data_IF_198535288924
#
_entry.id   IF_198535288924
#
_cell.length_a   1.000
_cell.length_b   1.000
_cell.length_c   1.000
_cell.angle_alpha   90.00
_cell.angle_beta   90.00
_cell.angle_gamma   90.00
#
_symmetry.space_group_name_H-M   'P 1'
#
loop_
_entity.id
_entity.type
_entity.pdbx_description
1 polymer ?
#
# COMPACT_ATOMS: atom_id res chain seq x y z
N UNK A 1 -56.13 34.39 63.12
CA UNK A 1 -56.04 33.45 61.55
C UNK A 1 -54.36 33.07 61.62
N UNK A 2 -53.86 31.93 61.57
CA UNK A 2 -53.03 31.60 61.43
C UNK A 2 -51.81 31.76 60.35
N UNK A 3 -49.80 31.80 60.80
CA UNK A 3 -48.99 31.31 60.09
C UNK A 3 -48.63 31.37 58.74
N UNK A 4 -47.23 30.80 58.37
CA UNK A 4 -46.91 31.93 57.49
C UNK A 4 -46.01 31.32 55.87
N UNK A 5 -44.89 31.84 56.33
CA UNK A 5 -43.80 32.00 55.05
C UNK A 5 -44.22 31.14 53.79
N UNK A 6 -43.09 31.87 52.95
CA UNK A 6 -42.04 31.18 52.47
C UNK A 6 -40.80 32.17 51.64
N UNK A 7 -39.96 32.05 52.22
CA UNK A 7 -37.87 32.13 51.16
C UNK A 7 -38.69 32.07 49.42
N UNK A 8 -38.21 32.60 48.90
CA UNK A 8 -37.82 32.10 47.54
C UNK A 8 -36.39 33.45 47.05
N UNK A 9 -35.46 32.20 47.15
CA UNK A 9 -33.84 32.13 47.22
C UNK A 9 -33.92 32.54 45.97
N UNK A 10 -33.20 33.38 45.02
CA UNK A 10 -33.04 33.21 42.99
C UNK A 10 -31.87 32.29 43.16
N UNK A 11 -31.68 31.56 42.16
CA UNK A 11 -30.63 30.77 41.73
C UNK A 11 -30.59 30.85 40.47
N UNK A 12 -29.36 31.71 40.47
CA UNK A 12 -28.97 32.04 38.80
C UNK A 12 -28.50 30.80 38.08
N UNK A 13 -28.93 29.69 37.09
CA UNK A 13 -28.46 28.56 36.44
C UNK A 13 -28.05 29.65 35.42
N UNK A 14 -26.65 29.68 35.42
CA UNK A 14 -25.70 29.70 33.95
C UNK A 14 -25.48 28.52 33.29
N UNK A 15 -26.80 28.11 32.26
CA UNK A 15 -26.30 27.05 31.35
C UNK A 15 -24.83 27.52 30.36
N UNK A 16 -23.95 26.92 30.43
CA UNK A 16 -22.87 27.06 30.04
C UNK A 16 -23.69 25.63 29.11
N UNK A 17 -23.29 25.87 27.68
CA UNK A 17 -23.68 25.25 26.21
C UNK A 17 -21.64 24.20 26.11
N UNK A 18 -22.02 23.06 26.58
CA UNK A 18 -20.38 22.49 26.03
C UNK A 18 -20.46 21.54 25.50
N UNK A 19 -20.22 22.75 24.35
CA UNK A 19 -19.73 21.86 22.73
C UNK A 19 -18.63 21.25 22.93
N UNK A 20 -19.10 19.72 23.33
CA UNK A 20 -18.09 18.62 23.06
C UNK A 20 -17.82 18.70 21.57
N UNK A 21 -16.54 19.19 22.05
CA UNK A 21 -15.96 18.65 20.38
C UNK A 21 -15.52 17.28 20.48
N UNK A 22 -16.53 16.69 19.22
CA UNK A 22 -16.37 15.23 18.97
C UNK A 22 -14.37 15.01 19.25
N UNK A 23 -14.34 14.14 19.57
CA UNK A 23 -13.26 13.67 19.34
C UNK A 23 -13.43 12.83 17.79
N UNK A 24 -12.74 13.80 16.51
CA UNK A 24 -13.08 12.92 15.40
C UNK A 24 -12.06 11.22 15.55
N UNK A 25 -13.65 10.23 15.40
CA UNK A 25 -13.18 9.01 16.06
C UNK A 25 -12.28 8.56 14.75
N UNK A 26 -11.33 7.54 15.01
CA UNK A 26 -10.65 6.55 14.02
C UNK A 26 -11.86 5.83 13.34
N UNK A 27 -11.80 5.97 11.78
CA UNK A 27 -12.41 5.56 10.82
C UNK A 27 -12.80 3.80 11.73
N UNK A 28 -13.98 3.35 11.56
CA UNK A 28 -14.35 1.93 11.88
C UNK A 28 -14.30 0.96 10.78
N UNK A 29 -12.93 0.68 11.08
CA UNK A 29 -12.06 -0.40 9.86
C UNK A 29 -13.08 -2.13 10.29
N UNK A 30 -12.90 -2.62 8.77
CA UNK A 30 -13.44 -3.96 8.34
C UNK A 30 -12.34 -4.90 9.05
N UNK A 31 -12.42 -5.66 10.02
CA UNK A 31 -11.55 -7.01 10.60
C UNK A 31 -11.42 -8.39 9.41
N UNK A 32 -10.68 -8.78 8.43
CA UNK A 32 -10.75 -9.69 8.00
C UNK A 32 -10.15 -10.82 8.43
N UNK A 33 -10.92 -11.77 8.64
CA UNK A 33 -9.76 -13.18 9.25
C UNK A 33 -9.37 -13.93 7.95
N UNK A 34 -7.67 -14.36 8.32
CA UNK A 34 -7.37 -15.44 7.42
C UNK A 34 -6.23 -15.26 6.69
N UNK A 35 -5.60 -14.07 7.20
CA UNK A 35 -3.73 -13.26 7.20
C UNK A 35 -3.57 -12.68 7.95
N UNK A 36 -2.26 -12.27 7.92
CA UNK A 36 -1.80 -11.07 8.57
C UNK A 36 -0.81 -10.43 7.67
N UNK A 37 -0.02 -9.50 7.89
CA UNK A 37 0.57 -8.68 6.72
C UNK A 37 0.01 -8.07 5.25
N UNK A 38 -1.01 -7.81 5.65
CA UNK A 38 -1.70 -6.93 4.06
C UNK A 38 -0.96 -5.66 3.71
N UNK A 39 -0.22 -6.26 2.61
CA UNK A 39 0.80 -5.46 1.73
C UNK A 39 0.40 -5.23 0.15
N UNK A 40 -0.41 -5.89 -0.42
CA UNK A 40 -0.74 -5.18 -1.52
C UNK A 40 -2.45 -5.38 -1.77
N UNK A 41 -3.13 -4.90 -2.67
CA UNK A 41 -5.07 -4.89 -2.32
C UNK A 41 -5.26 -4.29 -3.76
N UNK A 42 -5.99 -5.06 -4.70
CA UNK A 42 -6.52 -4.56 -6.19
C UNK A 42 -7.91 -4.96 -5.77
N UNK A 43 -8.69 -3.72 -6.49
CA UNK A 43 -10.05 -3.94 -6.52
C UNK A 43 -10.08 -5.24 -8.02
N UNK A 44 -11.16 -6.33 -7.92
CA UNK A 44 -11.06 -7.17 -8.68
C UNK A 44 -12.25 -6.45 -9.97
N UNK A 45 -13.57 -6.12 -8.95
CA UNK A 45 -14.78 -5.42 -9.27
C UNK A 45 -15.54 -4.49 -8.85
N UNK A 46 -16.63 -3.77 -8.34
CA UNK A 46 -16.96 -3.07 -6.99
C UNK A 46 -17.26 -3.38 -5.74
N UNK A 47 -17.29 -5.28 -5.50
CA UNK A 47 -17.95 -5.62 -4.12
C UNK A 47 -16.68 -6.81 -3.73
N UNK A 48 -15.46 -6.69 -4.71
CA UNK A 48 -14.34 -7.61 -4.35
C UNK A 48 -13.32 -6.79 -4.81
N UNK A 49 -12.09 -7.35 -3.54
CA UNK A 49 -11.11 -7.02 -3.27
C UNK A 49 -10.14 -8.25 -3.36
N UNK A 50 -9.03 -8.28 -4.17
CA UNK A 50 -7.39 -9.05 -3.81
C UNK A 50 -6.95 -8.51 -2.82
N UNK A 51 -5.90 -9.17 -1.89
CA UNK A 51 -5.22 -8.92 -1.22
C UNK A 51 -3.94 -10.27 -0.76
N UNK A 52 -2.22 -9.26 -1.22
CA UNK A 52 -1.94 -10.36 -0.79
C UNK A 52 -0.81 -10.13 0.50
N UNK A 53 -0.29 -10.64 0.85
CA UNK A 53 0.65 -11.07 2.27
C UNK A 53 1.70 -10.85 2.20
N UNK A 54 2.59 -10.64 3.16
CA UNK A 54 4.32 -10.24 3.05
C UNK A 54 4.12 -11.81 3.36
N UNK A 55 3.95 -12.33 4.29
CA UNK A 55 3.70 -14.06 5.15
C UNK A 55 3.58 -14.95 4.70
N UNK A 56 2.83 -15.27 3.04
CA UNK A 56 2.81 -16.12 2.79
C UNK A 56 2.13 -16.12 1.05
N UNK A 57 2.55 -16.83 -0.08
CA UNK A 57 2.49 -16.46 -1.23
C UNK A 57 0.89 -16.75 -1.97
N UNK A 58 0.09 -17.03 -0.92
CA UNK A 58 -1.72 -16.73 -1.45
C UNK A 58 -2.70 -15.36 -1.69
N UNK A 59 -3.10 -15.24 -2.63
CA UNK A 59 -3.92 -14.10 -3.12
C UNK A 59 -5.31 -14.80 -2.69
N UNK A 60 -5.49 -13.61 -2.19
CA UNK A 60 -7.17 -13.99 -1.09
C UNK A 60 -8.12 -12.64 -1.54
N UNK A 61 -9.05 -13.09 -2.09
CA UNK A 61 -9.92 -12.33 -2.29
C UNK A 61 -11.81 -12.00 -0.95
N UNK A 62 -11.67 -10.71 -0.90
CA UNK A 62 -12.25 -10.07 0.61
C UNK A 62 -13.34 -9.34 0.01
N UNK A 63 -14.68 -9.40 0.42
CA UNK A 63 -15.84 -8.41 0.27
C UNK A 63 -15.35 -7.35 0.94
N UNK A 64 -14.55 -5.90 1.26
CA UNK A 64 -14.46 -4.95 2.06
C UNK A 64 -15.31 -4.06 2.49
N UNK A 65 -16.50 -4.19 2.33
CA UNK A 65 -17.67 -3.96 2.73
C UNK A 65 -18.07 -4.80 4.33
N UNK A 66 -17.63 -5.72 4.23
CA UNK A 66 -18.33 -6.52 5.38
C UNK A 66 -16.78 -7.12 6.36
N UNK A 67 -16.72 -7.55 7.78
CA UNK A 67 -15.27 -8.52 8.58
C UNK A 67 -15.67 -9.95 8.30
N UNK A 68 -15.69 -10.52 7.30
CA UNK A 68 -16.01 -11.59 6.62
C UNK A 68 -14.60 -12.33 6.58
N UNK A 69 -14.14 -13.90 6.48
CA UNK A 69 -13.00 -14.51 5.96
C UNK A 69 -13.35 -14.24 4.56
N UNK A 70 -12.09 -14.49 4.03
CA UNK A 70 -11.88 -14.79 2.58
C UNK A 70 -12.54 -15.42 1.73
N UNK A 71 -13.14 -15.15 0.69
CA UNK A 71 -14.63 -15.62 0.06
C UNK A 71 -13.78 -17.07 -0.83
N UNK A 72 -12.66 -16.50 -1.49
CA UNK A 72 -11.65 -17.47 -2.28
C UNK A 72 -10.34 -16.74 -2.02
N UNK A 73 -8.80 -18.08 -1.87
CA UNK A 73 -8.03 -17.65 -2.14
C UNK A 73 -7.20 -18.89 -3.00
N UNK A 74 -6.24 -18.59 -3.58
CA UNK A 74 -5.17 -19.06 -4.36
C UNK A 74 -3.76 -19.23 -4.29
N UNK A 75 -3.58 -20.26 -4.13
CA UNK A 75 -1.73 -20.52 -4.24
C UNK A 75 -1.10 -20.19 -5.01
N UNK A 76 0.07 -19.10 -5.41
CA UNK A 76 0.93 -18.77 -6.68
C UNK A 76 1.82 -19.68 -6.17
N UNK A 77 2.37 -20.83 -5.35
CA UNK A 77 3.42 -21.22 -4.96
C UNK A 77 3.98 -22.03 -6.42
N UNK A 78 2.97 -23.09 -6.78
CA UNK A 78 3.08 -23.70 -7.57
C UNK A 78 3.31 -23.25 -9.22
N UNK A 79 3.45 -22.08 -9.09
CA UNK A 79 3.78 -21.64 -10.45
C UNK A 79 5.14 -20.43 -10.33
N UNK A 80 5.30 -20.09 -9.14
CA UNK A 80 6.61 -19.33 -8.73
C UNK A 80 8.23 -20.03 -8.79
N UNK A 81 8.01 -21.07 -9.78
CA UNK A 81 9.84 -21.72 -9.40
C UNK A 81 10.49 -20.96 -8.33
N UNK A 82 9.90 -21.69 -6.92
CA UNK A 82 10.49 -21.58 -5.97
C UNK A 82 11.28 -22.72 -5.37
N UNK A 83 12.55 -22.28 -4.55
CA UNK A 83 13.07 -23.49 -4.46
C UNK A 83 13.79 -23.23 -2.43
N UNK A 84 14.31 -24.46 -2.16
CA UNK A 84 14.34 -24.26 -0.59
C UNK A 84 13.79 -24.51 0.49
N UNK A 85 13.63 -24.31 1.45
CA UNK A 85 12.95 -24.88 3.64
C UNK A 85 11.75 -23.50 3.12
N UNK A 86 12.13 -22.38 3.29
CA UNK A 86 11.57 -20.94 3.04
C UNK A 86 10.93 -20.80 1.61
N UNK A 87 9.17 -20.67 1.26
CA UNK A 87 9.26 -20.03 0.30
C UNK A 87 8.16 -19.46 -0.02
N UNK A 88 8.35 -18.36 0.79
CA UNK A 88 7.65 -17.31 0.98
C UNK A 88 8.28 -16.01 0.21
N UNK A 89 7.50 -15.63 -0.23
CA UNK A 89 8.21 -14.44 -1.86
C UNK A 89 8.24 -12.93 -1.04
N UNK A 90 7.47 -12.79 -0.10
CA UNK A 90 7.36 -11.75 1.10
C UNK A 90 6.41 -10.71 0.06
N UNK A 91 5.57 -10.81 -0.17
CA UNK A 91 4.65 -9.74 -1.62
C UNK A 91 4.35 -8.71 -1.29
N UNK A 92 4.93 -7.96 -1.55
CA UNK A 92 5.01 -6.13 -1.12
C UNK A 92 3.86 -5.58 -2.19
N UNK A 93 3.51 -5.31 -3.35
CA UNK A 93 3.01 -4.61 -4.11
C UNK A 93 2.21 -5.74 -5.60
N UNK A 94 1.26 -4.68 -5.58
CA UNK A 94 0.40 -5.24 -6.68
C UNK A 94 -0.11 -4.21 -7.68
N UNK A 95 0.23 -3.62 -9.43
CA UNK A 95 -0.67 -3.34 -10.37
C UNK A 95 -1.52 -3.80 -11.25
N UNK A 96 -3.00 -3.65 -11.16
CA UNK A 96 -3.98 -3.94 -12.58
C UNK A 96 -3.71 -3.35 -13.81
N UNK A 97 -3.41 -3.95 -14.95
CA UNK A 97 -3.15 -3.48 -16.45
C UNK A 97 -4.42 -4.51 -16.88
N UNK A 98 -5.88 -3.41 -17.37
CA UNK A 98 -6.85 -3.94 -17.95
C UNK A 98 -7.06 -5.17 -16.53
N UNK A 99 -7.30 -6.91 -17.37
CA UNK A 99 -7.62 -7.92 -16.44
C UNK A 99 -6.13 -8.42 -16.13
N UNK A 100 -5.15 -8.03 -16.29
CA UNK A 100 -4.02 -8.66 -15.86
C UNK A 100 -3.39 -7.85 -14.94
N UNK A 101 -3.08 -8.36 -13.44
CA UNK A 101 -2.62 -8.12 -12.12
C UNK A 101 -0.90 -8.50 -11.69
N UNK A 102 0.09 -7.69 -12.04
CA UNK A 102 1.24 -8.02 -12.13
C UNK A 102 1.77 -8.03 -10.27
N UNK A 103 2.36 -9.09 -9.65
CA UNK A 103 2.57 -8.65 -8.39
C UNK A 103 4.09 -8.77 -8.29
N UNK A 104 4.66 -7.98 -7.21
CA UNK A 104 6.11 -8.02 -6.77
C UNK A 104 6.36 -8.51 -5.16
N UNK A 105 7.75 -9.27 -4.57
CA UNK A 105 8.04 -9.13 -3.94
C UNK A 105 8.76 -8.18 -3.33
N UNK A 106 9.43 -8.66 -1.94
CA UNK A 106 9.90 -7.11 -1.82
C UNK A 106 11.16 -7.12 -2.33
N UNK A 107 11.99 -7.71 -2.53
CA UNK A 107 13.51 -8.05 -3.45
C UNK A 107 13.92 -7.46 -2.29
N UNK A 108 14.09 -7.60 -0.87
CA UNK A 108 14.91 -7.73 -0.06
C UNK A 108 15.94 -8.72 0.75
N UNK A 109 16.76 -8.65 1.34
CA UNK A 109 17.03 -9.30 2.24
C UNK A 109 16.28 -9.84 3.37
N UNK A 110 16.73 -11.05 4.51
CA UNK A 110 15.90 -11.03 5.60
C UNK A 110 16.17 -10.05 6.49
N UNK A 111 15.61 -10.03 8.18
CA UNK A 111 15.79 -9.42 8.51
C UNK A 111 17.43 -9.42 9.28
N UNK A 112 18.38 -10.53 9.00
CA UNK A 112 19.63 -10.87 9.43
C UNK A 112 20.56 -10.58 7.89
N UNK A 113 20.28 -9.71 6.99
CA UNK A 113 21.05 -9.69 5.88
C UNK A 113 21.02 -10.75 5.02
N UNK A 114 20.35 -11.65 5.23
CA UNK A 114 20.62 -13.24 4.76
C UNK A 114 19.84 -12.95 3.64
N UNK A 115 20.33 -13.78 2.13
CA UNK A 115 19.96 -13.73 1.03
C UNK A 115 18.40 -14.32 0.84
N UNK A 116 17.63 -14.17 0.32
CA UNK A 116 16.00 -14.84 0.24
C UNK A 116 15.83 -14.75 -1.48
N UNK A 117 16.55 -15.77 -2.05
CA UNK A 117 16.11 -16.13 -3.25
C UNK A 117 14.47 -15.96 -3.89
N UNK A 118 13.60 -16.77 -2.67
CA UNK A 118 11.72 -16.51 -3.31
C UNK A 118 11.87 -15.16 -2.90
N UNK A 119 12.27 -13.93 -2.45
CA UNK A 119 11.72 -12.96 -1.82
C UNK A 119 11.94 -11.92 -3.67
N UNK A 120 12.72 -12.75 -4.48
CA UNK A 120 13.16 -12.04 -5.60
C UNK A 120 11.68 -12.52 -7.04
N UNK A 121 10.47 -12.03 -6.76
CA UNK A 121 9.57 -12.70 -7.82
C UNK A 121 8.90 -11.82 -8.38
N UNK A 122 9.18 -11.39 -9.96
CA UNK A 122 7.96 -10.06 -10.53
C UNK A 122 7.28 -11.16 -11.05
N UNK A 123 5.98 -10.93 -11.06
CA UNK A 123 5.13 -12.29 -11.98
C UNK A 123 3.67 -11.86 -12.01
N UNK A 124 2.37 -12.18 -12.86
CA UNK A 124 1.09 -11.53 -12.91
C UNK A 124 0.04 -13.12 -12.97
N UNK A 125 -0.88 -12.68 -12.67
CA UNK A 125 -2.27 -13.07 -12.63
C UNK A 125 -3.03 -12.37 -13.80
N UNK A 126 -4.13 -13.46 -14.60
CA UNK A 126 -4.76 -12.87 -15.25
C UNK A 126 -6.56 -12.86 -14.65
N UNK A 127 -7.18 -11.90 -14.62
CA UNK A 127 -8.53 -11.95 -13.69
C UNK A 127 -9.80 -12.85 -14.93
N UNK A 128 -10.35 -13.70 -14.50
CA UNK A 128 -11.62 -14.25 -15.73
C UNK A 128 -12.39 -14.35 -14.75
N UNK A 129 -13.63 -13.09 -15.46
CA UNK A 129 -15.02 -13.60 -15.19
C UNK A 129 -15.55 -15.11 -15.22
N UNK A 130 -16.13 -15.56 -14.12
CA UNK A 130 -16.49 -16.89 -14.21
C UNK A 130 -18.05 -16.91 -13.52
N UNK A 131 -19.39 -17.88 -13.33
CA UNK A 131 -20.50 -17.49 -12.93
C UNK A 131 -20.39 -17.43 -11.12
N UNK A 132 -19.28 -18.10 -10.77
CA UNK A 132 -18.68 -18.33 -9.12
C UNK A 132 -17.89 -16.78 -8.81
N UNK A 133 -17.87 -15.95 -9.43
CA UNK A 133 -17.08 -14.97 -9.41
C UNK A 133 -15.30 -14.76 -10.06
N UNK A 134 -15.21 -13.61 -10.04
CA UNK A 134 -13.54 -13.69 -10.56
C UNK A 134 -12.53 -14.91 -10.22
N UNK A 135 -11.68 -15.18 -10.87
CA UNK A 135 -10.50 -16.32 -11.10
C UNK A 135 -9.29 -15.70 -10.82
N UNK A 136 -8.50 -16.30 -10.39
CA UNK A 136 -7.20 -15.63 -10.61
C UNK A 136 -5.84 -16.90 -11.89
N UNK A 137 -5.43 -16.55 -12.91
CA UNK A 137 -4.85 -17.61 -13.20
C UNK A 137 -3.43 -16.94 -13.35
N UNK A 138 -2.28 -17.86 -13.45
CA UNK A 138 -1.12 -17.40 -13.48
C UNK A 138 -0.61 -17.40 -15.16
N UNK A 139 -0.21 -16.27 -15.70
CA UNK A 139 0.25 -15.88 -16.69
C UNK A 139 2.09 -16.10 -16.58
N UNK A 140 2.45 -16.07 -18.01
CA UNK A 140 3.54 -15.77 -17.95
C UNK A 140 4.75 -16.79 -17.34
N UNK A 141 6.19 -16.40 -17.76
CA UNK A 141 7.33 -16.78 -16.60
C UNK A 141 7.34 -15.68 -15.14
N UNK A 142 7.28 -16.26 -14.41
CA UNK A 142 7.92 -15.66 -13.00
C UNK A 142 9.88 -14.98 -13.51
N UNK A 143 9.57 -13.51 -13.08
CA UNK A 143 11.00 -12.93 -13.05
C UNK A 143 11.74 -12.88 -12.07
N UNK A 144 12.40 -13.57 -12.21
CA UNK A 144 13.60 -13.44 -10.70
C UNK A 144 14.96 -12.71 -11.24
N UNK A 145 15.32 -12.02 -12.09
CA UNK A 145 16.35 -11.01 -11.70
C UNK A 145 16.12 -9.45 -12.49
N UNK A 146 14.68 -8.92 -11.80
CA UNK A 146 14.60 -8.04 -11.99
C UNK A 146 15.18 -6.77 -10.76
N UNK A 147 15.48 -7.65 -9.71
CA UNK A 147 16.72 -6.69 -8.79
C UNK A 147 17.78 -6.47 -9.21
N UNK A 148 18.67 -7.29 -10.31
CA UNK A 148 19.88 -7.70 -10.72
C UNK A 148 19.71 -6.52 -11.54
N UNK A 149 19.14 -6.52 -12.38
CA UNK A 149 18.82 -5.50 -13.69
C UNK A 149 18.60 -4.09 -13.37
N UNK A 150 17.90 -4.16 -12.25
CA UNK A 150 18.04 -2.63 -10.98
C UNK A 150 19.82 -2.35 -10.55
N UNK A 151 20.47 -3.19 -10.16
CA UNK A 151 21.29 -2.98 -9.35
C UNK A 151 22.80 -3.22 -10.65
N UNK A 152 22.59 -3.36 -11.76
CA UNK A 152 23.65 -3.21 -12.74
C UNK A 152 23.28 -2.27 -13.75
N UNK A 153 22.32 -1.52 -13.78
CA UNK A 153 21.79 -0.58 -14.29
C UNK A 153 23.04 1.19 -13.95
N UNK A 154 23.52 0.82 -15.65
CA UNK A 154 24.05 1.92 -15.24
C UNK A 154 24.00 3.81 -14.78
N UNK A 155 22.59 4.00 -15.69
CA UNK A 155 21.59 5.01 -15.22
C UNK A 155 21.50 5.60 -13.85
N UNK A 156 21.28 3.99 -12.96
CA UNK A 156 21.24 3.91 -11.14
C UNK A 156 21.99 3.89 -10.90
N UNK A 157 23.66 3.60 -11.04
CA UNK A 157 24.70 3.45 -10.49
C UNK A 157 25.08 4.32 -9.08
N UNK A 158 24.22 5.59 -9.57
CA UNK A 158 24.94 6.71 -8.31
C UNK A 158 23.82 6.38 -7.19
N UNK A 159 22.80 5.32 -6.76
CA UNK A 159 22.22 4.79 -6.05
C UNK A 159 22.91 4.04 -5.34
N UNK A 160 23.82 3.13 -5.56
CA UNK A 160 24.71 2.61 -4.73
C UNK A 160 23.68 1.44 -4.21
N UNK A 161 22.90 0.58 -5.28
CA UNK A 161 22.13 0.14 -5.04
C UNK A 161 22.09 -1.66 -4.75
N UNK A 162 23.46 -1.79 -5.15
CA UNK A 162 24.38 -2.66 -4.58
C UNK A 162 24.59 -3.50 -3.45
N UNK A 163 24.92 -2.34 -2.90
CA UNK A 163 25.20 -2.20 -1.27
C UNK A 163 24.21 -2.19 -0.47
N UNK A 164 22.75 -1.45 -0.59
CA UNK A 164 21.68 -1.44 0.11
C UNK A 164 21.20 -2.90 -0.11
N UNK A 165 21.03 -3.78 -1.05
CA UNK A 165 20.98 -4.61 -1.48
C UNK A 165 21.64 -6.24 -1.06
N UNK A 166 22.44 -5.30 0.18
CA UNK A 166 24.01 -6.35 0.94
C UNK A 166 23.29 -6.23 2.57
N UNK A 167 22.36 -5.35 2.65
CA UNK A 167 21.92 -5.04 4.08
C UNK A 167 20.68 -5.15 4.15
N UNK A 168 19.93 -5.35 5.42
CA UNK A 168 18.42 -6.02 5.93
C UNK A 168 18.09 -4.66 5.79
N UNK A 169 16.75 -5.34 5.74
CA UNK A 169 15.54 -4.11 4.88
C UNK A 169 14.98 -2.89 5.76
N UNK A 170 15.52 -3.55 7.19
CA UNK A 170 14.81 -2.70 8.43
C UNK A 170 16.11 -1.96 8.18
N UNK A 171 17.52 -1.96 7.71
CA UNK A 171 18.42 -0.98 8.22
C UNK A 171 18.34 0.07 7.58
N UNK A 172 18.92 1.32 7.98
CA UNK A 172 19.35 2.27 7.66
C UNK A 172 19.91 2.13 5.95
N UNK A 173 19.06 2.47 4.96
CA UNK A 173 19.38 2.36 3.65
C UNK A 173 19.21 0.50 3.18
N UNK A 174 18.87 -0.36 3.52
CA UNK A 174 18.52 -1.28 3.40
C UNK A 174 17.43 -1.60 1.98
N UNK A 175 17.55 -2.64 1.34
CA UNK A 175 16.85 -2.28 0.05
C UNK A 175 15.47 -3.04 0.35
N UNK A 176 14.12 -2.57 -0.20
CA UNK A 176 13.03 -3.66 -0.18
C UNK A 176 11.96 -2.39 -1.00
N UNK A 177 11.20 -3.06 -2.15
CA UNK A 177 10.37 -2.69 -2.66
C UNK A 177 8.98 -3.19 -2.35
N UNK A 178 8.41 -2.11 -2.65
CA UNK A 178 6.74 -2.24 -1.71
C UNK A 178 5.64 -1.99 -2.69
N UNK A 179 6.39 -0.55 -3.59
CA UNK A 179 4.89 0.06 -4.27
C UNK A 179 5.24 -0.30 -5.84
N UNK A 180 4.04 -1.31 -6.28
CA UNK A 180 3.48 -1.06 -7.74
C UNK A 180 2.26 -0.33 -8.02
N UNK A 181 2.49 0.34 -9.45
CA UNK A 181 1.82 0.55 -9.60
C UNK A 181 1.32 0.62 -11.41
N UNK A 182 -0.05 0.52 -11.77
CA UNK A 182 -0.05 0.76 -13.38
C UNK A 182 -0.07 1.77 -13.55
N UNK A 183 0.98 2.11 -14.83
CA UNK A 183 0.48 3.94 -15.13
C UNK A 183 -0.37 3.57 -16.45
N UNK A 184 -0.80 4.72 -16.48
CA UNK A 184 -2.27 4.75 -17.74
C UNK A 184 -1.64 3.92 -19.55
N UNK A 185 -0.17 4.36 -19.38
CA UNK A 185 0.18 3.58 -20.65
C UNK A 185 0.61 2.15 -20.97
N UNK A 186 0.65 1.37 -19.05
CA UNK A 186 0.59 -0.19 -19.31
C UNK A 186 1.92 -0.22 -19.04
N UNK A 187 2.82 0.62 -18.83
CA UNK A 187 4.29 0.78 -18.09
C UNK A 187 4.10 0.32 -16.57
N UNK A 188 4.56 0.01 -16.01
CA UNK A 188 4.71 0.16 -14.09
C UNK A 188 5.78 0.98 -13.69
N UNK A 189 5.14 1.56 -12.12
CA UNK A 189 5.89 2.32 -11.47
C UNK A 189 6.36 0.84 -10.93
N UNK A 190 7.57 0.98 -10.27
CA UNK A 190 8.03 0.17 -9.13
C UNK A 190 8.77 1.47 -7.64
N UNK A 191 7.96 1.17 -6.81
CA UNK A 191 8.60 2.46 -5.75
C UNK A 191 9.12 1.46 -4.88
N UNK A 192 10.12 2.32 -4.03
CA UNK A 192 11.27 1.34 -2.81
C UNK A 192 10.59 1.99 -1.31
N UNK A 193 10.37 1.11 -0.37
CA UNK A 193 10.91 1.79 0.82
C UNK A 193 12.07 2.19 1.22
N UNK A 194 12.83 1.54 0.66
CA UNK A 194 14.27 1.84 1.13
C UNK A 194 15.38 1.42 -0.41
N UNK A 195 16.00 1.65 -0.71
CA UNK A 195 16.91 3.08 -0.05
C UNK A 195 16.56 4.02 -0.35
N UNK A 196 16.52 5.18 0.70
CA UNK A 196 16.15 6.74 0.02
C UNK A 196 17.26 7.63 -0.47
N UNK A 197 17.06 8.10 -1.58
CA UNK A 197 18.71 9.02 -2.10
C UNK A 197 18.58 10.10 -1.93
N UNK A 198 18.98 10.53 -0.63
CA UNK A 198 19.14 12.13 -0.49
C UNK A 198 17.54 12.52 0.14
N UNK A 199 17.83 12.03 1.16
CA UNK A 199 16.32 11.56 1.63
C UNK A 199 14.97 11.61 1.25
N UNK A 200 14.65 11.38 -0.45
CA UNK A 200 13.87 11.01 -1.51
C UNK A 200 13.86 10.05 -1.89
N UNK A 201 12.08 9.45 -1.19
CA UNK A 201 11.71 7.65 -2.11
C UNK A 201 12.30 7.26 -3.24
N UNK A 202 12.62 6.52 -4.12
CA UNK A 202 12.57 6.03 -5.49
C UNK A 202 11.29 5.68 -5.97
N UNK A 203 11.42 6.24 -7.10
CA UNK A 203 10.39 5.55 -7.85
C UNK A 203 10.98 5.45 -9.85
N UNK A 204 10.99 4.34 -10.04
CA UNK A 204 11.64 3.78 -11.45
C UNK A 204 10.23 3.19 -12.16
N UNK A 205 10.58 3.52 -13.55
CA UNK A 205 9.42 2.87 -14.44
C UNK A 205 9.53 1.70 -14.78
N UNK A 206 8.84 0.37 -14.94
CA UNK A 206 9.15 -0.66 -15.69
C UNK A 206 8.48 -0.80 -16.99
N UNK A 207 8.76 0.08 -18.08
CA UNK A 207 8.13 -0.11 -19.34
C UNK A 207 7.67 -1.13 -20.13
N UNK A 208 8.05 -2.35 -19.92
CA UNK A 208 7.68 -3.24 -20.64
C UNK A 208 7.71 -5.00 -19.77
N UNK A 209 6.50 -4.58 -18.75
CA UNK A 209 6.46 -5.49 -17.91
C UNK A 209 5.69 -6.99 -18.42
N UNK A 210 5.25 -6.97 -19.36
CA UNK A 210 4.75 -8.32 -20.45
C UNK A 210 6.01 -8.76 -20.89
N UNK A 211 6.54 -8.16 -21.25
CA UNK A 211 8.07 -8.93 -22.03
C UNK A 211 8.76 -9.21 -20.83
N UNK A 212 9.06 -9.02 -20.15
CA UNK A 212 9.43 -9.44 -18.99
C UNK A 212 9.10 -10.77 -18.56
N UNK A 213 7.97 -10.90 -18.33
CA UNK A 213 6.89 -12.30 -18.62
C UNK A 213 7.52 -13.39 -18.83
N UNK A 214 7.63 -12.85 -19.98
CA UNK A 214 8.02 -13.54 -21.82
C UNK A 214 9.62 -13.79 -21.81
N UNK A 215 10.34 -13.77 -20.51
CA UNK A 215 11.75 -14.01 -20.07
C UNK A 215 13.11 -12.87 -20.96
N UNK A 216 12.19 -11.59 -21.36
CA UNK A 216 13.13 -10.09 -21.87
C UNK A 216 14.14 -9.64 -20.69
N UNK A 217 14.97 -9.26 -21.05
CA UNK A 217 15.06 -8.13 -19.70
C UNK A 217 14.42 -7.27 -19.60
N UNK A 218 14.42 -6.90 -18.29
CA UNK A 218 13.64 -5.25 -17.69
C UNK A 218 14.25 -4.05 -18.44
N UNK A 219 13.12 -3.37 -19.16
CA UNK A 219 13.51 -2.36 -19.40
C UNK A 219 13.43 -1.35 -18.41
N UNK A 220 13.97 -0.29 -17.75
CA UNK A 220 13.83 1.17 -16.95
C UNK A 220 13.86 2.15 -17.79
N UNK A 221 12.77 2.96 -17.44
CA UNK A 221 12.94 4.26 -17.49
C UNK A 221 13.84 5.32 -16.89
N UNK A 222 13.39 6.35 -16.54
CA UNK A 222 14.03 7.59 -15.78
C UNK A 222 13.75 7.40 -14.27
N UNK A 223 14.81 7.21 -13.55
CA UNK A 223 14.04 7.59 -11.93
C UNK A 223 13.31 8.87 -11.81
N UNK A 224 12.44 9.00 -10.61
CA UNK A 224 11.75 9.92 -10.03
C UNK A 224 12.09 9.90 -8.33
N UNK A 225 12.56 10.80 -8.10
CA UNK A 225 12.84 11.30 -6.20
C UNK A 225 11.19 11.85 -5.99
N UNK A 226 10.73 11.48 -4.83
CA UNK A 226 9.98 11.94 -4.13
C UNK A 226 10.06 12.29 -3.01
N UNK A 227 9.91 13.50 -2.33
CA UNK A 227 10.08 13.91 -1.12
C UNK A 227 9.22 14.00 -0.55
N UNK A 228 8.96 12.80 0.68
CA UNK A 228 7.85 12.20 1.26
C UNK A 228 8.26 12.22 3.10
N UNK A 229 8.82 13.13 3.27
CA UNK A 229 9.73 14.12 4.59
C UNK A 229 10.45 12.64 4.58
N UNK A 230 11.98 11.96 4.14
CA UNK A 230 11.81 11.22 4.55
C UNK A 230 11.76 10.05 4.60
N UNK A 231 10.72 9.69 4.17
CA UNK A 231 9.93 8.46 3.97
C UNK A 231 10.10 7.19 2.72
N UNK A 232 9.51 6.35 3.26
CA UNK A 232 9.49 5.29 2.11
C UNK A 232 8.84 4.95 1.21
N UNK A 233 8.21 4.39 -0.06
CA UNK A 233 7.13 3.95 -0.76
C UNK A 233 6.39 2.67 -0.33
N UNK A 234 4.90 2.43 0.97
CA UNK A 234 5.01 1.16 1.18
C UNK A 234 4.05 0.68 -0.41
N UNK A 235 2.95 2.21 -0.89
CA UNK A 235 2.30 1.34 -1.74
C UNK A 235 1.72 3.09 -2.78
N UNK A 236 1.45 2.37 -3.89
CA UNK A 236 0.44 3.72 -4.55
C UNK A 236 -0.47 3.16 -5.14
N UNK A 237 -1.19 4.18 -5.70
CA UNK A 237 -2.56 3.76 -6.85
C UNK A 237 -2.98 5.13 -6.86
N UNK A 238 -3.58 4.88 -8.53
CA UNK A 238 -3.77 5.92 -9.36
C UNK A 238 -5.29 6.15 -9.31
N UNK A 239 -5.69 7.32 -9.43
CA UNK A 239 -7.23 7.73 -8.99
C UNK A 239 -7.80 7.87 -10.23
N UNK A 240 -7.03 7.89 -11.16
CA UNK A 240 -7.60 8.83 -12.59
C UNK A 240 -7.30 9.84 -12.98
N UNK A 241 -6.42 10.74 -11.61
CA UNK A 241 -6.44 12.45 -12.15
C UNK A 241 -5.00 12.87 -11.46
N UNK A 242 -4.67 12.09 -9.89
CA UNK A 242 -3.56 12.09 -9.41
C UNK A 242 -3.11 10.60 -8.40
N UNK A 243 -2.21 10.82 -8.30
CA UNK A 243 -1.46 9.60 -7.25
C UNK A 243 -1.88 9.63 -6.13
N UNK A 244 -1.77 9.04 -5.26
CA UNK A 244 -1.99 8.77 -3.68
C UNK A 244 -1.33 7.82 -3.37
N UNK A 245 -0.16 8.02 -2.52
CA UNK A 245 0.78 7.28 -2.21
C UNK A 245 0.92 7.28 -0.83
N UNK A 246 0.77 5.90 -0.55
CA UNK A 246 1.37 5.55 1.10
C UNK A 246 2.72 5.32 1.55
N UNK A 247 3.04 6.15 2.44
CA UNK A 247 4.45 6.53 2.63
C UNK A 247 4.56 6.27 4.34
N UNK A 248 5.84 5.08 4.51
CA UNK A 248 6.33 4.83 5.40
C UNK A 248 7.75 5.08 6.38
N UNK A 249 8.12 4.48 7.17
CA UNK A 249 9.31 4.09 7.61
C UNK A 249 10.46 3.40 6.85
N UNK A 250 11.53 3.42 6.62
CA UNK A 250 12.47 2.90 6.05
C UNK A 250 13.64 2.13 6.65
N UNK A 251 13.40 1.73 7.83
CA UNK A 251 14.22 1.36 8.87
C UNK A 251 15.04 2.11 9.50
N UNK A 252 15.30 1.84 10.80
CA UNK A 252 15.70 2.28 12.26
C UNK A 252 14.79 3.32 13.02
N UNK A 253 14.50 4.83 11.91
CA UNK A 253 14.02 5.68 12.85
C UNK A 253 12.38 5.40 12.56
N UNK A 254 11.62 5.27 13.46
CA UNK A 254 9.98 5.24 13.52
C UNK A 254 9.27 6.33 13.23
N UNK A 255 8.88 6.71 11.93
CA UNK A 255 8.48 7.58 10.92
C UNK A 255 7.29 7.13 10.89
N UNK A 256 6.25 7.04 11.62
CA UNK A 256 4.81 6.61 10.83
C UNK A 256 3.97 6.87 9.74
N UNK A 257 3.03 6.08 9.28
CA UNK A 257 3.05 6.16 8.02
C UNK A 257 1.62 7.38 7.79
N UNK A 258 2.27 7.90 6.58
CA UNK A 258 2.01 9.71 5.87
C UNK A 258 0.95 9.08 4.29
N UNK A 259 -0.29 9.66 4.03
CA UNK A 259 -0.09 9.69 2.83
C UNK A 259 -0.13 11.00 2.31
N UNK A 260 0.03 10.47 0.71
CA UNK A 260 0.35 11.74 0.13
C UNK A 260 0.02 11.89 -1.24
N UNK A 261 -0.57 12.68 -2.08
CA UNK A 261 -0.89 13.75 -3.34
C UNK A 261 -0.29 13.92 -4.30
N UNK A 262 -0.11 13.32 -5.58
CA UNK A 262 0.67 13.53 -6.71
C UNK A 262 0.43 13.35 -8.43
N UNK A 263 0.68 14.26 -8.10
CA UNK A 263 0.23 14.82 -9.90
C UNK A 263 0.93 14.14 -10.92
N UNK A 264 2.42 13.01 -10.75
CA UNK A 264 3.11 13.00 -11.64
C UNK A 264 4.38 13.50 -11.70
N UNK A 265 4.82 13.24 -12.42
CA UNK A 265 6.54 13.70 -13.25
C UNK A 265 6.17 15.41 -13.23
N UNK A 266 7.34 15.88 -13.03
CA UNK A 266 7.06 17.16 -12.89
C UNK A 266 6.55 17.67 -11.70
N UNK A 267 5.55 17.68 -10.55
CA UNK A 267 5.29 17.87 -9.60
C UNK A 267 5.82 17.65 -8.23
N UNK A 268 5.40 18.14 -7.30
CA UNK A 268 6.23 17.89 -6.01
C UNK A 268 4.51 17.05 -5.34
N UNK A 269 4.83 15.95 -4.62
CA UNK A 269 4.04 15.41 -3.89
C UNK A 269 3.49 16.15 -2.35
N UNK A 270 1.66 16.00 -1.89
CA UNK A 270 1.10 17.43 -1.06
C UNK A 270 0.81 16.09 -0.08
N UNK A 271 1.05 16.29 0.80
CA UNK A 271 0.37 15.84 2.33
C UNK A 271 -0.87 15.85 2.40
N UNK A 272 -1.48 14.66 2.41
CA UNK A 272 -2.92 13.83 2.43
C UNK A 272 -3.27 14.04 3.76
N UNK A 273 -3.44 15.06 4.68
CA UNK A 273 -4.08 14.75 6.26
C UNK A 273 -5.45 14.50 5.80
N UNK A 274 -5.61 12.53 6.61
CA UNK A 274 -6.91 12.34 6.91
C UNK A 274 -6.88 12.46 8.13
N UNK A 275 -8.12 12.11 8.72
CA UNK A 275 -7.73 12.09 10.28
C UNK A 275 -8.11 10.88 10.88
N UNK A 276 -7.62 10.37 11.52
CA UNK A 276 -7.67 8.91 12.45
C UNK A 276 -6.64 7.97 11.84
N UNK A 277 -5.61 8.65 10.87
CA UNK A 277 -5.32 7.52 10.60
C UNK A 277 -3.38 7.27 11.11
N UNK A 278 -3.17 8.52 11.79
CA UNK A 278 -1.87 8.42 12.45
C UNK A 278 -1.48 7.74 13.31
N UNK A 279 -2.11 6.72 13.69
CA UNK A 279 -2.38 5.44 14.42
C UNK A 279 -2.53 4.10 14.22
N UNK A 280 -2.25 4.26 12.66
CA UNK A 280 -2.45 2.95 11.88
C UNK A 280 -1.37 2.79 10.80
N UNK A 281 -0.93 2.02 10.71
CA UNK A 281 -0.12 1.33 9.97
C UNK A 281 -0.53 0.40 8.45
N UNK A 282 -1.02 1.67 7.90
CA UNK A 282 -1.18 1.56 6.57
C UNK A 282 0.16 0.82 5.54
N UNK A 283 -0.46 -0.03 4.88
CA UNK A 283 1.04 -1.23 4.20
C UNK A 283 -0.10 -0.83 2.69
N UNK A 284 -1.43 -0.59 2.16
CA UNK A 284 -1.71 -0.71 0.97
C UNK A 284 -2.93 0.18 1.01
N UNK A 285 -3.25 0.61 -0.22
CA UNK A 285 -4.26 1.58 -1.07
C UNK A 285 -4.56 1.21 -2.17
N UNK A 286 -6.18 0.52 -2.21
CA UNK A 286 -6.79 0.34 -3.15
C UNK A 286 -7.88 1.46 -3.65
N UNK A 287 -7.57 1.57 -5.19
CA UNK A 287 -8.89 2.34 -5.78
C UNK A 287 -10.05 1.59 -6.63
N UNK A 288 -10.90 2.07 -6.05
CA UNK A 288 -12.33 1.56 -6.37
C UNK A 288 -12.20 1.72 -8.19
N UNK A 289 -13.18 0.72 -9.02
CA UNK A 289 -13.09 1.05 -10.43
C UNK A 289 -14.37 2.37 -11.17
N UNK A 290 -15.02 2.70 -9.68
CA UNK A 290 -16.24 4.24 -10.23
C UNK A 290 -15.87 5.56 -10.14
N UNK A 291 -16.05 6.09 -10.89
CA UNK A 291 -15.11 7.56 -11.41
C UNK A 291 -16.37 8.70 -11.44
N UNK A 292 -16.23 9.75 -10.76
CA UNK A 292 -14.78 10.00 -10.28
C UNK A 292 -14.44 9.25 -8.57
N UNK A 293 -13.21 9.10 -8.66
CA UNK A 293 -13.06 8.57 -7.30
C UNK A 293 -13.58 9.17 -5.99
N UNK A 294 -14.30 8.92 -5.48
CA UNK A 294 -14.69 9.80 -3.72
C UNK A 294 -13.97 9.23 -3.05
N UNK A 295 -13.89 7.70 -2.90
CA UNK A 295 -13.46 6.63 -1.66
C UNK A 295 -12.05 5.88 -2.46
N UNK A 296 -11.42 5.62 -1.24
CA UNK A 296 -9.93 4.69 -1.07
C UNK A 296 -10.44 3.11 -0.20
N UNK A 297 -10.22 2.73 -0.63
CA UNK A 297 -9.72 1.32 0.49
C UNK A 297 -8.24 1.47 0.95
N UNK A 298 -7.99 1.30 2.20
CA UNK A 298 -6.48 1.44 2.63
C UNK A 298 -6.74 -0.07 3.62
N UNK A 299 -5.58 -0.96 3.33
CA UNK A 299 -5.42 -2.07 4.59
C UNK A 299 -4.35 -1.40 5.40
N UNK A 300 -4.35 -2.14 6.61
CA UNK A 300 -3.29 -2.15 8.06
C UNK A 300 -2.67 -3.49 7.75
N UNK A 301 -1.55 -3.50 8.86
CA UNK A 301 -1.03 -4.30 8.47
C UNK A 301 -0.99 -4.43 10.37
N UNK A 302 -2.33 -4.70 10.85
CA UNK A 302 -2.32 -4.53 12.72
C UNK A 302 -1.75 -6.34 13.29
N UNK A 303 -1.25 -7.04 12.48
CA UNK A 303 -0.15 -8.31 12.91
C UNK A 303 0.23 -8.04 14.13
N UNK A 304 0.68 -7.27 14.82
CA UNK A 304 1.14 -6.76 16.06
C UNK A 304 0.19 -6.48 17.09
N UNK A 305 -1.05 -6.43 16.79
CA UNK A 305 -1.85 -6.01 18.09
C UNK A 305 -2.48 -7.25 18.78
N UNK A 306 -2.74 -8.19 18.78
CA UNK A 306 -2.49 -9.14 19.42
C UNK A 306 -2.48 -10.69 18.92
N UNK A 307 -1.44 -11.47 20.13
CA UNK A 307 -1.00 -12.78 19.53
C UNK A 307 -2.05 -13.75 20.31
N UNK A 308 -3.38 -13.41 20.40
CA UNK A 308 -4.06 -14.34 21.21
C UNK A 308 -5.52 -14.47 20.19
N UNK A 309 -5.63 -14.23 18.67
CA UNK A 309 -6.66 -14.22 18.07
C UNK A 309 -6.31 -14.74 16.66
N UNK A 310 -7.40 -15.25 15.69
CA UNK A 310 -6.95 -16.05 14.21
C UNK A 310 -6.41 -13.98 13.78
N UNK A 311 -5.25 -14.88 12.96
CA UNK A 311 -4.77 -13.65 11.74
C UNK A 311 -5.49 -13.13 11.04
N UNK A 312 -5.64 -11.89 10.74
CA UNK A 312 -6.35 -10.78 10.17
C UNK A 312 -5.60 -9.36 10.00
N UNK A 313 -6.47 -8.56 9.48
CA UNK A 313 -5.87 -7.47 8.69
C UNK A 313 -7.33 -6.49 8.85
N UNK A 314 -6.92 -5.19 8.77
CA UNK A 314 -8.14 -4.56 8.79
C UNK A 314 -8.16 -3.44 7.61
N UNK A 315 -9.37 -3.29 6.84
CA UNK A 315 -9.52 -2.66 5.80
C UNK A 315 -10.37 -0.87 6.44
N UNK A 316 -9.85 -0.18 5.93
CA UNK A 316 -10.53 1.27 6.03
C UNK A 316 -11.22 1.96 4.57
N UNK A 317 -12.42 2.31 4.74
CA UNK A 317 -13.04 3.05 3.64
C UNK A 317 -13.16 4.66 4.38
N UNK A 318 -12.16 5.15 3.42
CA UNK A 318 -11.74 6.73 3.22
C UNK A 318 -12.06 7.82 2.57
N UNK A 319 -13.30 8.59 2.98
CA UNK A 319 -13.74 9.72 1.41
C UNK A 319 -12.32 10.51 1.34
N UNK A 320 -11.77 10.88 0.10
CA UNK A 320 -10.83 11.43 -0.51
C UNK A 320 -11.77 13.13 -0.20
N UNK A 321 -11.26 13.75 -0.09
CA UNK A 321 -11.41 15.16 0.20
C UNK A 321 -11.28 15.80 -1.22
N UNK A 322 -12.54 16.80 -1.25
CA UNK A 322 -12.33 17.36 -2.97
C UNK A 322 -10.46 17.79 -3.09
N UNK A 323 -10.36 18.29 -4.32
CA UNK A 323 -8.94 18.90 -4.79
C UNK A 323 -9.18 19.94 -4.00
N UNK A 324 -8.34 20.66 -3.40
CA UNK A 324 -8.42 22.35 -3.29
C UNK A 324 -8.54 23.00 -4.73
N UNK A 325 -9.58 23.78 -4.82
CA UNK A 325 -10.34 24.54 -6.07
C UNK A 325 -8.72 25.47 -6.29
N UNK A 326 -8.24 25.53 -7.52
CA UNK A 326 -7.32 26.26 -8.11
C UNK A 326 -7.08 27.58 -7.65
N UNK A 327 -6.75 28.21 -6.60
CA UNK A 327 -6.51 29.52 -6.45
C UNK A 327 -6.64 30.43 -7.69
N UNK A 328 -7.24 31.61 -7.23
CA UNK A 328 -7.12 32.28 -8.35
C UNK A 328 -6.19 33.35 -7.71
N UNK A 329 -5.22 33.18 -8.27
CA UNK A 329 -4.01 34.26 -7.67
C UNK A 329 -4.44 35.79 -8.10
N UNK A 330 -4.96 35.90 -6.61
CA UNK A 330 -5.43 37.18 -6.67
C UNK A 330 -4.20 38.21 -6.98
N UNK A 331 -4.57 39.72 -8.10
CA UNK A 331 -3.73 40.43 -8.66
C UNK A 331 -2.63 40.98 -7.98
#
# INVERSE_FOLDING_TARGET
MPLPALLITALLMVLLAQTGSAKEGMPSGNRHPGMSGASAAIFLDAGRVVVASDEDNRLRVYDPSTSQPAITAWDASPWLHLSGRNLECDLEGAARVGNRIYWIGSHGRNKDGKYRSNRHRFFATDVTETPQGPQLRSIGTPCSTLVTALLTNAALASLHLDTAAALPPDSKGGLSIEALAARPDGSLWIGFRGPLAKGKALLIPLLNPDAVLEGHAPYFGPLTRLDLGGRGLRDMAWTGSEWILVAGATGGEQKGTRLFRWNGEGSLPSALDLPGLKNLHIEAVAVPSEKPVRRLLLCSDDSHLSSIGTPSFRSYWIDLPSAPAAGTSGH
#
